data_IF_648420590523
#
_entry.id   IF_648420590523
#
_cell.length_a   1.000
_cell.length_b   1.000
_cell.length_c   1.000
_cell.angle_alpha   90.00
_cell.angle_beta   90.00
_cell.angle_gamma   90.00
#
_symmetry.space_group_name_H-M   'P 1'
#
loop_
_entity.id
_entity.type
_entity.pdbx_description
1 polymer ?
#
# COMPACT_ATOMS: atom_id res chain seq x y z
N UNK A 1 -11.97 -8.20 -7.26
CA UNK A 1 -11.27 -8.16 -7.77
C UNK A 1 -9.72 -8.39 -7.52
N UNK A 2 -8.55 -8.89 -8.05
CA UNK A 2 -7.73 -8.99 -7.79
C UNK A 2 -6.13 -8.47 -9.19
N UNK A 3 -5.66 -7.99 -8.11
CA UNK A 3 -4.44 -7.77 -8.99
C UNK A 3 -3.14 -8.31 -9.02
N UNK A 4 -2.27 -8.42 -10.31
CA UNK A 4 -1.53 -9.16 -10.12
C UNK A 4 -0.07 -8.57 -10.80
N UNK A 5 0.66 -9.26 -9.69
CA UNK A 5 2.34 -9.21 -10.67
C UNK A 5 2.91 -11.11 -10.66
N UNK A 6 4.41 -10.57 -10.82
CA UNK A 6 4.77 -11.97 -10.72
C UNK A 6 4.74 -13.19 -9.35
N UNK A 7 4.97 -12.50 -8.86
CA UNK A 7 5.30 -13.36 -7.27
C UNK A 7 4.21 -12.88 -6.25
N UNK A 8 3.62 -11.71 -6.46
CA UNK A 8 2.72 -10.84 -5.41
C UNK A 8 1.20 -10.46 -6.09
N UNK A 9 0.33 -10.75 -5.78
CA UNK A 9 -1.42 -11.06 -5.64
C UNK A 9 -2.12 -9.44 -4.82
N UNK A 10 -2.63 -8.72 -4.99
CA UNK A 10 -3.69 -7.72 -4.26
C UNK A 10 -4.72 -8.18 -3.85
N UNK A 11 -5.87 -8.12 -3.31
CA UNK A 11 -7.37 -8.26 -3.41
C UNK A 11 -7.90 -7.62 -2.25
N UNK A 12 -9.04 -7.32 -2.67
CA UNK A 12 -9.35 -6.40 -1.70
C UNK A 12 -9.92 -7.46 -0.24
N UNK A 13 -9.30 -6.48 0.91
CA UNK A 13 -10.09 -6.91 2.37
C UNK A 13 -11.31 -7.14 2.57
N UNK A 14 -11.41 -8.58 3.41
CA UNK A 14 -12.69 -8.97 3.24
C UNK A 14 -12.88 -8.78 5.21
N UNK A 15 -14.08 -8.93 5.87
CA UNK A 15 -13.83 -9.26 7.19
C UNK A 15 -13.44 -10.10 8.02
N UNK A 16 -13.15 -11.21 7.24
CA UNK A 16 -12.61 -12.30 7.38
C UNK A 16 -10.76 -12.47 7.96
N UNK A 17 -10.48 -11.30 7.50
CA UNK A 17 -8.99 -11.06 7.21
C UNK A 17 -9.17 -10.05 8.67
N UNK A 18 -9.91 -10.01 9.84
CA UNK A 18 -9.37 -9.19 11.10
C UNK A 18 -8.30 -9.41 11.61
N UNK A 19 -8.47 -10.88 11.80
CA UNK A 19 -7.69 -11.29 12.76
C UNK A 19 -5.98 -10.98 12.13
N UNK A 20 -6.13 -11.70 10.81
CA UNK A 20 -4.45 -10.94 10.13
C UNK A 20 -4.27 -9.63 9.89
N UNK A 21 -5.08 -8.62 9.76
CA UNK A 21 -4.82 -7.26 9.84
C UNK A 21 -4.12 -6.95 11.58
N UNK A 22 -4.59 -7.70 12.55
CA UNK A 22 -4.42 -7.35 14.21
C UNK A 22 -3.22 -7.81 14.20
N UNK A 23 -3.26 -8.77 13.70
CA UNK A 23 -1.45 -9.43 14.05
C UNK A 23 -0.71 -8.15 13.41
N UNK A 24 -0.45 -7.98 12.34
CA UNK A 24 0.28 -7.50 11.49
C UNK A 24 0.44 -6.01 12.70
N UNK A 25 -0.43 -5.45 12.61
CA UNK A 25 -1.11 -3.79 13.37
C UNK A 25 -0.50 -4.03 14.53
N UNK A 26 -0.33 -4.89 15.42
CA UNK A 26 -0.38 -4.72 16.78
C UNK A 26 1.18 -5.84 16.91
N UNK A 27 1.75 -6.12 16.05
CA UNK A 27 3.52 -6.26 16.47
C UNK A 27 4.20 -5.36 16.11
N UNK A 28 5.08 -5.23 17.28
CA UNK A 28 6.17 -4.03 17.59
C UNK A 28 7.12 -4.05 16.25
N UNK A 29 7.28 -5.19 15.68
CA UNK A 29 8.46 -5.01 15.02
C UNK A 29 7.96 -4.23 13.44
N UNK A 30 6.39 -3.83 13.17
CA UNK A 30 5.82 -3.47 12.05
C UNK A 30 4.96 -2.05 12.43
N UNK A 31 4.71 -1.86 13.68
CA UNK A 31 3.93 -0.74 14.26
C UNK A 31 4.36 0.62 14.25
N UNK A 32 6.14 0.48 14.25
CA UNK A 32 6.42 1.50 14.77
C UNK A 32 6.18 2.91 14.05
N UNK A 33 5.65 2.71 12.88
CA UNK A 33 5.39 4.07 12.13
C UNK A 33 3.75 4.30 11.78
N UNK A 34 3.25 3.67 12.37
CA UNK A 34 1.89 3.20 12.18
C UNK A 34 0.77 4.10 13.11
N UNK A 35 -0.54 4.30 12.51
CA UNK A 35 -1.64 4.38 13.79
C UNK A 35 -1.73 3.72 14.94
N UNK A 36 -1.92 4.41 16.08
CA UNK A 36 -2.61 2.93 17.17
C UNK A 36 -3.69 2.34 16.52
N UNK A 37 -3.24 0.60 16.81
CA UNK A 37 -4.63 -0.37 16.53
C UNK A 37 -5.00 -1.02 17.59
N UNK A 38 -6.26 -1.33 18.35
CA UNK A 38 -6.35 -1.87 19.03
C UNK A 38 -6.48 -3.61 18.97
N UNK A 39 -6.14 -4.29 19.55
CA UNK A 39 -6.17 -5.97 19.10
C UNK A 39 -7.57 -6.88 18.98
N UNK A 40 -8.66 -5.87 19.70
CA UNK A 40 -9.71 -6.38 18.75
C UNK A 40 -10.33 -6.98 18.07
N UNK A 41 -10.03 -8.14 18.13
CA UNK A 41 -10.47 -8.23 16.57
C UNK A 41 -11.97 -8.42 16.48
N UNK A 42 -12.75 -8.75 17.47
CA UNK A 42 -14.28 -8.27 16.90
C UNK A 42 -14.65 -6.51 16.25
N UNK A 43 -13.70 -5.92 17.65
CA UNK A 43 -14.01 -4.46 16.81
C UNK A 43 -13.25 -4.48 14.98
N UNK A 44 -12.46 -5.19 15.04
CA UNK A 44 -11.65 -4.80 13.63
C UNK A 44 -12.70 -5.61 12.49
N UNK A 45 -13.34 -6.17 12.84
CA UNK A 45 -14.24 -7.10 11.97
C UNK A 45 -15.52 -6.20 11.45
N UNK A 46 -15.71 -5.66 12.70
CA UNK A 46 -17.18 -4.49 12.27
C UNK A 46 -16.19 -3.40 11.79
N UNK A 47 -14.86 -3.08 11.99
CA UNK A 47 -14.49 -1.30 11.21
C UNK A 47 -14.37 -2.55 9.26
N UNK A 48 -13.90 -3.53 9.09
CA UNK A 48 -14.09 -3.89 8.06
C UNK A 48 -15.64 -4.08 7.52
N UNK A 49 -16.36 -4.23 7.96
CA UNK A 49 -17.87 -4.40 7.04
C UNK A 49 -18.30 -3.08 7.17
N UNK A 50 -17.68 -1.84 8.12
CA UNK A 50 -18.53 -0.37 7.39
C UNK A 50 -17.18 -0.29 6.32
N UNK A 51 -15.65 -0.38 6.27
CA UNK A 51 -14.83 0.12 5.61
C UNK A 51 -16.00 -0.41 4.27
N UNK A 52 -16.44 -1.92 3.75
CA UNK A 52 -17.15 -2.44 2.59
C UNK A 52 -17.97 -1.30 1.97
N UNK A 53 -18.17 -0.58 3.35
CA UNK A 53 -19.36 0.75 1.95
C UNK A 53 -18.66 1.83 1.53
N UNK A 54 -17.44 2.18 2.14
CA UNK A 54 -16.73 3.48 1.30
C UNK A 54 -15.98 2.67 0.66
N UNK A 55 -15.61 1.33 0.28
CA UNK A 55 -14.98 0.74 -0.90
C UNK A 55 -15.77 0.52 -1.92
N UNK A 56 -17.43 0.25 -1.73
CA UNK A 56 -18.46 0.12 -2.69
C UNK A 56 -18.62 1.81 -3.25
N UNK A 57 -18.42 2.50 -2.36
CA UNK A 57 -18.24 4.08 -2.99
C UNK A 57 -16.83 4.86 -3.64
N UNK A 58 -16.03 3.75 -3.80
CA UNK A 58 -14.82 4.14 -3.89
C UNK A 58 -13.90 5.21 -3.35
N UNK A 59 -14.41 5.63 -2.12
CA UNK A 59 -13.57 6.56 -1.17
C UNK A 59 -12.37 5.64 -0.63
N UNK A 60 -12.16 4.42 -0.74
CA UNK A 60 -11.26 3.60 0.36
C UNK A 60 -11.08 2.84 -0.44
N UNK A 61 -9.54 1.68 -0.50
CA UNK A 61 -9.89 0.32 -1.37
C UNK A 61 -8.37 -0.12 0.10
N UNK A 62 -8.54 -1.27 0.84
CA UNK A 62 -8.15 -1.97 1.57
C UNK A 62 -7.12 -3.37 0.94
N UNK A 63 -5.96 -3.36 0.67
CA UNK A 63 -5.74 -5.02 0.12
C UNK A 63 -5.27 -5.13 0.69
N UNK A 64 -5.09 -6.96 1.01
CA UNK A 64 -4.18 -7.73 1.56
C UNK A 64 -3.32 -8.06 0.27
N UNK A 65 -2.21 -8.42 0.63
CA UNK A 65 -0.65 -9.10 -0.17
C UNK A 65 -0.89 -10.12 0.37
N UNK A 66 -0.71 -11.00 -0.92
CA UNK A 66 -0.48 -12.54 -1.00
C UNK A 66 0.43 -12.79 -2.16
N UNK A 67 1.29 -13.62 -1.61
CA UNK A 67 1.94 -14.56 -2.68
C UNK A 67 1.22 -15.27 -3.42
N UNK A 68 1.82 -15.50 -4.60
CA UNK A 68 1.04 -16.45 -5.89
C UNK A 68 0.68 -17.65 -5.04
N UNK A 69 0.98 -18.32 -4.38
CA UNK A 69 0.75 -19.27 -3.56
C UNK A 69 -0.84 -19.45 -2.31
N UNK A 70 -0.89 -17.91 -2.89
CA UNK A 70 -2.35 -17.51 -1.60
C UNK A 70 -1.61 -17.12 0.20
N UNK A 71 -0.16 -16.97 0.22
CA UNK A 71 -0.13 -16.98 1.87
C UNK A 71 -0.09 -15.45 1.75
N UNK A 72 -0.92 -15.15 2.70
CA UNK A 72 -1.08 -13.54 3.17
C UNK A 72 0.15 -13.16 3.16
N UNK A 73 1.25 -12.29 3.33
CA UNK A 73 2.39 -11.33 3.64
C UNK A 73 2.35 -9.93 3.65
N UNK A 74 1.09 -9.43 3.71
CA UNK A 74 0.99 -8.02 4.33
C UNK A 74 -0.13 -7.34 4.04
N UNK A 75 -0.05 -6.00 3.72
CA UNK A 75 -1.40 -4.68 3.72
C UNK A 75 -1.13 -3.75 3.13
N UNK A 76 -1.86 -2.98 2.39
CA UNK A 76 -1.95 -1.68 1.98
C UNK A 76 -3.09 -1.41 1.72
N UNK A 77 -3.55 0.14 2.09
CA UNK A 77 -4.37 0.83 1.97
C UNK A 77 -4.34 2.42 1.19
N UNK A 78 -5.33 2.17 -0.01
CA UNK A 78 -5.80 3.85 -0.44
C UNK A 78 -6.86 4.46 -0.42
N UNK A 79 -6.36 5.57 0.29
CA UNK A 79 -6.92 6.69 0.99
C UNK A 79 -7.34 7.98 0.66
N UNK A 80 -7.85 9.04 1.51
CA UNK A 80 -7.74 10.45 1.12
C UNK A 80 -7.72 10.97 -0.54
N UNK A 81 -8.99 10.16 -1.06
CA UNK A 81 -8.77 10.92 -2.48
C UNK A 81 -9.29 11.79 -2.72
N UNK A 82 -8.53 13.11 -2.84
CA UNK A 82 -9.13 14.23 -3.62
C UNK A 82 -8.35 15.11 -4.21
N UNK A 83 -9.44 15.88 -5.09
CA UNK A 83 -8.86 16.50 -6.03
C UNK A 83 -7.97 15.72 -7.40
N UNK A 84 -8.68 14.67 -7.87
CA UNK A 84 -8.13 13.48 -8.66
C UNK A 84 -7.06 13.09 -8.70
N UNK A 85 -6.32 12.86 -6.99
CA UNK A 85 -5.32 12.34 -5.90
C UNK A 85 -5.58 11.58 -5.22
N UNK A 86 -4.84 10.67 -4.99
CA UNK A 86 -4.84 9.81 -3.52
C UNK A 86 -3.30 9.53 -2.81
N UNK A 87 -4.21 9.31 -1.92
CA UNK A 87 -3.06 8.53 -0.79
C UNK A 87 -2.77 6.99 -0.52
N UNK A 88 -1.69 6.61 -0.67
CA UNK A 88 -1.86 5.17 -0.21
C UNK A 88 -0.95 4.98 1.19
N UNK A 89 -0.74 3.93 2.63
CA UNK A 89 -0.27 3.94 3.21
C UNK A 89 -0.57 2.85 3.61
N UNK A 90 -0.77 2.58 5.10
CA UNK A 90 -0.98 1.19 6.11
C UNK A 90 -0.11 0.04 5.26
N UNK A 91 0.82 0.18 4.86
CA UNK A 91 1.99 -0.52 3.98
C UNK A 91 2.66 -1.86 5.14
N UNK A 92 2.44 -2.68 4.85
CA UNK A 92 2.98 -3.51 6.02
C UNK A 92 3.38 -5.06 5.38
N UNK A 93 4.41 -5.33 5.24
CA UNK A 93 5.10 -6.59 4.73
C UNK A 93 6.03 -7.01 5.92
N UNK A 94 5.28 -8.87 6.01
CA UNK A 94 5.86 -9.39 7.17
C UNK A 94 6.71 -10.70 6.56
N UNK A 95 7.28 -11.58 7.17
CA UNK A 95 8.68 -11.74 6.62
C UNK A 95 8.12 -12.93 5.76
N UNK A 96 6.91 -13.32 5.78
CA UNK A 96 6.29 -14.32 4.54
C UNK A 96 6.72 -13.64 3.26
N UNK A 97 7.01 -12.44 3.14
CA UNK A 97 7.02 -11.99 1.67
C UNK A 97 8.14 -12.44 1.02
N UNK A 98 8.27 -12.09 -0.47
CA UNK A 98 9.08 -12.05 -1.31
C UNK A 98 10.00 -11.17 -1.60
N UNK A 99 11.46 -11.59 -1.88
CA UNK A 99 12.80 -10.08 -2.01
C UNK A 99 11.69 -8.93 -3.04
N UNK A 100 11.09 -9.56 -3.92
CA UNK A 100 10.06 -8.13 -4.86
C UNK A 100 8.63 -7.98 -4.36
N UNK A 101 8.39 -8.47 -3.33
CA UNK A 101 6.57 -7.81 -2.31
C UNK A 101 6.77 -6.01 -2.46
N UNK A 102 7.80 -6.32 -2.22
CA UNK A 102 7.75 -4.35 -1.63
C UNK A 102 7.43 -3.52 -3.09
N UNK A 103 8.82 -3.78 -3.79
CA UNK A 103 8.30 -3.17 -5.51
C UNK A 103 6.89 -3.85 -6.31
N UNK A 104 6.54 -4.98 -6.31
CA UNK A 104 5.56 -5.45 -6.98
C UNK A 104 3.92 -5.03 -6.75
N UNK A 105 3.97 -4.96 -4.89
CA UNK A 105 2.91 -4.22 -4.14
C UNK A 105 2.78 -2.81 -4.49
N UNK A 106 3.92 -1.92 -4.26
CA UNK A 106 4.15 -0.63 -4.52
C UNK A 106 3.33 -0.26 -6.85
N UNK A 107 3.66 -1.01 -7.00
CA UNK A 107 3.88 -1.12 -8.77
C UNK A 107 2.38 -1.14 -8.50
N UNK A 108 1.95 -2.41 -8.27
CA UNK A 108 0.17 -2.82 -8.24
C UNK A 108 -1.21 -0.91 -7.72
N UNK A 109 -0.34 -0.96 -6.75
CA UNK A 109 -1.21 -0.07 -6.57
C UNK A 109 -1.16 1.52 -6.97
N UNK A 110 0.21 1.74 -7.43
CA UNK A 110 -0.15 2.64 -8.58
C UNK A 110 -0.53 2.53 -10.11
N UNK A 111 -0.64 1.15 -10.52
CA UNK A 111 -1.40 0.77 -11.55
C UNK A 111 -3.02 0.72 -11.33
N UNK A 112 -2.59 0.51 -10.52
CA UNK A 112 -4.51 0.62 -9.53
C UNK A 112 -4.79 2.07 -9.73
N UNK A 113 -4.47 2.76 -9.22
CA UNK A 113 -4.41 4.27 -9.06
C UNK A 113 -4.38 4.78 -10.65
N UNK A 114 -3.96 4.83 -10.86
CA UNK A 114 -3.39 5.54 -12.37
C UNK A 114 -4.55 5.04 -13.28
N UNK A 115 -4.09 3.87 -13.68
CA UNK A 115 -4.56 3.10 -15.07
C UNK A 115 -6.46 2.47 -14.86
N UNK A 116 -6.14 2.51 -13.41
CA UNK A 116 -7.87 1.80 -13.08
C UNK A 116 -9.06 2.90 -12.73
N UNK A 117 -8.35 3.63 -11.67
CA UNK A 117 -9.33 4.40 -11.50
C UNK A 117 -8.68 5.85 -11.81
N UNK A 118 -7.90 5.93 -13.11
CA UNK A 118 -7.74 7.21 -13.55
C UNK A 118 -7.35 8.61 -12.75
N UNK A 119 -6.80 8.58 -11.84
CA UNK A 119 -6.19 9.44 -11.05
C UNK A 119 -4.80 10.58 -11.69
N UNK A 120 -4.68 11.19 -11.55
CA UNK A 120 -4.02 11.78 -11.69
C UNK A 120 -2.34 12.16 -11.17
N UNK A 121 -2.37 12.04 -9.82
CA UNK A 121 -1.32 11.81 -9.06
C UNK A 121 -1.74 10.77 -8.05
N UNK A 122 0.07 11.17 -7.37
CA UNK A 122 -0.66 10.09 -6.03
C UNK A 122 0.71 11.21 -4.88
N UNK A 123 -0.06 11.81 -3.89
CA UNK A 123 -0.06 12.41 -2.37
C UNK A 123 0.43 11.37 -1.16
N UNK A 124 1.52 11.29 -0.57
CA UNK A 124 1.82 11.06 0.89
C UNK A 124 2.45 11.54 1.55
N UNK A 125 2.73 11.52 2.68
CA UNK A 125 3.85 12.11 3.55
C UNK A 125 4.52 10.86 4.51
N UNK A 126 5.46 11.38 4.77
CA UNK A 126 6.23 9.78 5.16
C UNK A 126 7.11 10.77 6.46
N UNK A 127 6.81 10.04 7.54
CA UNK A 127 7.51 10.74 8.90
C UNK A 127 9.36 10.62 9.10
N UNK A 128 9.86 11.47 9.19
CA UNK A 128 11.15 11.97 8.63
C UNK A 128 12.17 10.95 9.56
N UNK A 129 11.98 10.60 10.67
CA UNK A 129 12.50 9.47 11.16
C UNK A 129 12.67 7.73 10.44
N UNK A 130 11.49 7.58 9.73
CA UNK A 130 11.56 6.38 8.82
C UNK A 130 12.08 6.35 7.59
N UNK A 131 13.39 6.61 7.50
CA UNK A 131 14.35 6.74 6.27
C UNK A 131 14.41 5.12 5.52
N UNK A 132 14.03 4.18 5.71
CA UNK A 132 13.54 3.29 4.89
C UNK A 132 12.73 3.30 4.11
N UNK A 133 11.26 4.00 4.36
CA UNK A 133 10.43 4.11 3.72
C UNK A 133 10.31 5.11 2.87
N UNK A 134 11.62 6.69 3.13
CA UNK A 134 11.90 7.53 2.17
C UNK A 134 12.82 7.15 1.25
N UNK A 135 14.05 6.14 1.69
CA UNK A 135 14.95 5.80 0.13
C UNK A 135 14.17 4.63 -0.48
N UNK A 136 13.14 4.42 -0.03
CA UNK A 136 11.70 3.42 -1.17
C UNK A 136 11.40 4.25 -1.95
N UNK A 137 10.55 5.17 -1.37
CA UNK A 137 10.01 6.68 -2.19
C UNK A 137 10.77 7.56 -3.24
N UNK A 138 11.61 7.28 -2.95
CA UNK A 138 12.89 8.36 -3.35
C UNK A 138 13.49 7.45 -4.83
N UNK A 139 13.47 5.94 -4.37
CA UNK A 139 13.76 5.28 -5.38
C UNK A 139 12.60 4.72 -6.84
N UNK A 140 11.75 5.04 -6.06
CA UNK A 140 10.24 5.44 -7.10
C UNK A 140 10.22 6.28 -7.74
N UNK A 141 11.27 7.30 -7.42
CA UNK A 141 11.08 8.83 -8.13
C UNK A 141 10.16 9.64 -7.69
N UNK A 142 9.77 9.32 -6.26
CA UNK A 142 8.73 10.16 -5.73
C UNK A 142 9.37 11.75 -5.77
N UNK A 143 8.88 12.48 -5.95
CA UNK A 143 9.11 14.44 -5.90
C UNK A 143 8.92 14.74 -4.65
N UNK A 144 10.06 15.27 -3.52
CA UNK A 144 9.66 15.90 -2.45
C UNK A 144 9.47 17.27 -2.68
N UNK A 145 7.92 17.52 -2.46
CA UNK A 145 6.89 18.81 -2.45
C UNK A 145 7.12 20.02 -1.14
N UNK A 146 7.13 19.27 0.02
CA UNK A 146 7.36 20.35 1.22
C UNK A 146 7.90 19.18 1.97
N UNK A 147 8.24 20.11 3.49
CA UNK A 147 8.13 19.09 4.78
C UNK A 147 7.61 20.11 5.87
N UNK A 148 7.44 19.34 7.23
CA UNK A 148 7.06 20.20 8.11
C UNK A 148 8.49 19.56 9.62
N UNK A 149 8.02 19.60 10.84
CA UNK A 149 8.95 19.50 11.70
C UNK A 149 8.66 18.23 11.59
N UNK A 150 8.09 17.20 11.29
CA UNK A 150 7.67 15.91 11.42
C UNK A 150 7.87 14.85 10.03
N UNK A 151 7.18 15.18 9.10
CA UNK A 151 7.31 14.28 7.64
C UNK A 151 7.77 15.24 6.61
N UNK A 152 8.08 14.60 5.71
CA UNK A 152 8.00 14.89 4.39
C UNK A 152 7.05 14.51 3.65
N UNK A 153 6.70 15.55 2.83
CA UNK A 153 5.54 15.42 1.70
C UNK A 153 6.09 15.20 0.80
N UNK A 154 5.19 14.09 -0.61
CA UNK A 154 5.83 13.69 -1.64
C UNK A 154 4.40 13.73 -3.07
N UNK A 155 4.89 13.81 -3.66
CA UNK A 155 4.07 13.54 -4.92
C UNK A 155 4.87 12.46 -6.02
N UNK A 156 3.90 11.73 -6.57
CA UNK A 156 4.26 10.84 -7.67
C UNK A 156 3.69 10.88 -8.67
N UNK A 157 3.89 11.02 -10.01
CA UNK A 157 3.15 11.12 -11.44
C UNK A 157 2.95 9.42 -12.11
N UNK A 158 2.09 9.29 -13.14
CA UNK A 158 1.86 8.01 -14.22
C UNK A 158 3.48 7.86 -14.80
N UNK A 159 4.23 8.89 -15.10
CA UNK A 159 5.46 8.91 -16.23
C UNK A 159 6.28 8.06 -14.98
N UNK A 160 6.47 8.94 -13.91
CA UNK A 160 7.25 8.38 -12.81
C UNK A 160 6.93 6.54 -12.84
N UNK A 161 6.31 6.52 -12.97
CA UNK A 161 5.97 5.00 -12.72
C UNK A 161 6.26 3.76 -14.17
N UNK A 162 5.83 4.76 -15.12
CA UNK A 162 6.24 3.54 -16.28
C UNK A 162 7.86 4.03 -16.16
N UNK A 163 8.66 5.05 -16.50
CA UNK A 163 10.29 4.59 -15.88
C UNK A 163 10.23 3.79 -15.06
N UNK A 164 10.15 3.68 -13.83
CA UNK A 164 10.16 2.71 -12.69
C UNK A 164 9.82 1.32 -13.30
N UNK A 165 8.81 1.17 -14.07
CA UNK A 165 8.52 -0.35 -14.54
C UNK A 165 9.44 -0.51 -15.90
N UNK A 166 9.89 0.17 -16.22
CA UNK A 166 11.32 -0.18 -17.78
C UNK A 166 12.51 -0.28 -16.74
N UNK A 167 12.90 0.13 -15.49
CA UNK A 167 14.08 0.29 -14.84
C UNK A 167 14.10 -1.13 -14.20
N UNK A 168 12.67 -1.67 -13.84
CA UNK A 168 12.90 -2.94 -13.03
C UNK A 168 12.22 -4.02 -14.02
N UNK A 169 11.61 -4.27 -15.19
CA UNK A 169 11.23 -4.64 -16.29
C UNK A 169 11.96 -6.02 -16.39
N UNK A 170 13.03 -6.49 -16.00
CA UNK A 170 13.59 -7.92 -15.92
C UNK A 170 13.23 -8.40 -14.29
N UNK A 171 13.20 -8.05 -13.45
CA UNK A 171 12.19 -8.08 -11.94
C UNK A 171 11.16 -8.76 -12.01
N UNK A 172 9.99 -7.96 -12.68
CA UNK A 172 8.78 -8.37 -12.93
C UNK A 172 8.36 -9.09 -13.80
N UNK A 173 8.98 -9.43 -15.40
CA UNK A 173 8.45 -9.95 -15.61
C UNK A 173 8.41 -11.57 -14.98
N UNK A 174 7.19 -12.68 -15.74
CA UNK A 174 7.20 -13.96 -15.65
C UNK A 174 8.17 -14.57 -16.32
N UNK A 175 8.63 -15.94 -15.39
CA UNK A 175 9.95 -16.47 -16.34
C UNK A 175 9.16 -17.38 -16.92
#
# INVERSE_FOLDING_TARGET
>A
MILTSKNTYLRLAEPSDAEFIISLRTNEKYNKHLSHTGSDITAQKKWLELYKQREYKKEEFYFIIENTDGTPCGTVRIYDIVNNSFCWGSWILNENKKTTTAIESALLIYDFGFNKMHYSRSHFDVRKENEMVISFHKKMNAHLISEDELNFYFEIFPDDIIYIKQKYKKLLQPQ
#
